data_IF_937152705789
#
_entry.id   IF_937152705789
#
_cell.length_a   1.000
_cell.length_b   1.000
_cell.length_c   1.000
_cell.angle_alpha   90.00
_cell.angle_beta   90.00
_cell.angle_gamma   90.00
#
_symmetry.space_group_name_H-M   'P 1'
#
loop_
_entity.id
_entity.type
_entity.pdbx_description
1 polymer ?
#
# COMPACT_ATOMS: atom_id res chain seq x y z
N UNK A 1 33.44 9.10 24.30
CA UNK A 1 32.44 8.04 23.66
C UNK A 1 31.06 8.03 24.68
N UNK A 2 29.86 8.98 24.62
CA UNK A 2 29.04 8.90 25.35
C UNK A 2 27.82 7.99 24.36
N UNK A 3 26.91 7.46 24.75
CA UNK A 3 26.80 6.27 24.62
C UNK A 3 25.04 6.65 23.78
N UNK A 4 24.42 5.77 23.28
CA UNK A 4 23.44 5.40 23.12
C UNK A 4 23.61 4.08 21.99
N UNK A 5 23.21 2.96 22.10
CA UNK A 5 22.64 1.59 21.38
C UNK A 5 21.08 2.47 20.59
N UNK A 6 21.03 3.32 19.52
CA UNK A 6 19.82 3.84 19.42
C UNK A 6 18.78 2.64 19.57
N UNK A 7 17.42 3.02 20.79
CA UNK A 7 16.75 1.95 20.47
C UNK A 7 16.16 1.32 19.45
N UNK A 8 16.51 0.48 18.78
CA UNK A 8 16.36 -0.32 17.32
C UNK A 8 14.72 -0.30 17.65
N UNK A 9 13.79 0.52 16.71
CA UNK A 9 12.37 0.38 16.61
C UNK A 9 12.34 -0.98 16.10
N UNK A 10 11.13 -1.74 16.59
CA UNK A 10 10.89 -2.81 16.30
C UNK A 10 10.51 -2.84 14.68
N UNK A 11 10.22 -1.22 14.16
CA UNK A 11 9.72 -1.39 12.77
C UNK A 11 11.02 -1.30 12.03
N UNK A 12 12.40 -1.55 12.38
CA UNK A 12 13.00 -1.78 11.35
C UNK A 12 13.21 -3.02 11.51
N UNK A 13 12.51 -4.02 11.89
CA UNK A 13 12.46 -5.51 11.23
C UNK A 13 12.03 -5.44 9.69
N UNK A 14 11.64 -4.12 8.99
CA UNK A 14 11.18 -4.69 8.00
C UNK A 14 12.52 -4.39 6.95
N UNK A 15 13.31 -3.50 7.70
CA UNK A 15 14.64 -3.55 6.87
C UNK A 15 15.38 -5.05 7.08
N UNK A 16 15.28 -5.65 7.89
CA UNK A 16 16.25 -7.08 7.90
C UNK A 16 14.88 -8.57 7.04
N UNK A 17 13.61 -7.88 6.98
CA UNK A 17 13.26 -8.83 6.52
C UNK A 17 12.59 -8.94 5.04
N UNK A 18 12.69 -7.40 4.18
CA UNK A 18 12.96 -7.60 2.91
C UNK A 18 13.96 -8.28 2.16
N UNK A 19 15.55 -8.28 2.43
CA UNK A 19 16.47 -8.47 1.75
C UNK A 19 16.71 -9.93 2.53
N UNK A 20 16.03 -10.75 3.23
CA UNK A 20 15.55 -12.28 3.74
C UNK A 20 14.73 -12.40 2.44
N UNK A 21 13.50 -12.07 2.40
CA UNK A 21 12.46 -12.34 1.80
C UNK A 21 13.05 -12.28 0.26
N UNK A 22 13.74 -11.69 -0.09
CA UNK A 22 14.67 -11.56 -1.38
C UNK A 22 15.43 -12.73 -1.56
N UNK A 23 16.23 -13.04 -0.90
CA UNK A 23 16.85 -14.39 -1.17
C UNK A 23 16.73 -14.87 -0.88
N UNK A 24 15.45 -15.49 -0.50
CA UNK A 24 14.75 -17.44 -0.34
C UNK A 24 14.84 -17.67 -1.55
N UNK A 25 15.12 -18.84 -1.19
CA UNK A 25 15.54 -20.15 -2.47
C UNK A 25 14.16 -20.45 -3.24
N UNK A 26 13.23 -20.30 -2.47
CA UNK A 26 11.94 -20.63 -3.34
C UNK A 26 11.42 -19.72 -3.79
N UNK A 27 11.64 -18.42 -3.35
CA UNK A 27 11.20 -16.96 -4.54
C UNK A 27 12.09 -16.93 -5.53
N UNK A 28 12.10 -17.25 -6.72
CA UNK A 28 12.84 -17.52 -7.84
C UNK A 28 12.92 -16.56 -9.02
N UNK A 29 11.70 -15.62 -9.09
CA UNK A 29 11.18 -14.87 -9.98
C UNK A 29 10.66 -13.75 -9.59
N UNK A 30 10.63 -12.47 -9.52
CA UNK A 30 9.93 -11.59 -9.19
C UNK A 30 8.78 -11.40 -10.00
N UNK A 31 8.04 -11.91 -10.88
CA UNK A 31 7.04 -11.99 -12.08
C UNK A 31 6.18 -12.85 -10.99
N UNK A 32 6.25 -14.01 -10.57
CA UNK A 32 5.89 -15.19 -10.70
C UNK A 32 5.01 -15.34 -9.32
N UNK A 33 3.74 -14.90 -9.79
CA UNK A 33 2.34 -14.32 -8.73
C UNK A 33 2.41 -15.50 -7.33
N UNK A 34 2.29 -16.70 -7.88
CA UNK A 34 2.06 -17.72 -7.05
C UNK A 34 3.58 -17.09 -5.53
N UNK A 35 4.58 -17.03 -6.00
CA UNK A 35 5.89 -17.02 -5.24
C UNK A 35 5.27 -15.20 -4.20
N UNK A 36 5.44 -14.43 -5.24
CA UNK A 36 4.55 -13.29 -4.99
C UNK A 36 3.73 -13.28 -3.68
N UNK A 37 2.61 -14.23 -3.77
CA UNK A 37 1.84 -14.32 -3.09
C UNK A 37 2.27 -14.93 -1.41
N UNK A 38 3.09 -16.34 -1.37
CA UNK A 38 4.13 -15.92 -0.34
C UNK A 38 4.71 -15.24 0.38
N UNK A 39 5.22 -14.45 -0.56
CA UNK A 39 6.73 -13.19 0.33
C UNK A 39 5.17 -11.80 0.63
N UNK A 40 4.03 -12.39 -0.22
CA UNK A 40 3.07 -11.11 0.74
C UNK A 40 2.34 -11.27 2.11
N UNK A 41 2.23 -13.01 2.10
CA UNK A 41 2.10 -13.30 3.39
C UNK A 41 3.04 -13.51 4.43
N UNK A 42 4.14 -13.85 4.54
CA UNK A 42 5.37 -13.46 5.28
C UNK A 42 5.69 -12.08 5.67
N UNK A 43 5.61 -10.72 4.80
CA UNK A 43 5.54 -9.82 5.00
C UNK A 43 4.31 -9.04 5.78
N UNK A 44 3.09 -9.64 5.86
CA UNK A 44 1.91 -9.52 6.61
C UNK A 44 2.41 -9.83 7.79
N UNK A 45 3.19 -11.64 7.86
CA UNK A 45 3.15 -11.93 9.71
C UNK A 45 3.92 -10.75 10.31
N UNK A 46 5.40 -10.12 9.73
CA UNK A 46 5.86 -9.18 10.32
C UNK A 46 5.29 -8.39 10.43
N UNK A 47 4.50 -7.42 9.93
CA UNK A 47 3.87 -6.57 9.67
C UNK A 47 2.81 -5.91 10.54
N UNK A 48 2.15 -7.10 10.57
CA UNK A 48 1.04 -7.22 11.46
C UNK A 48 0.62 -6.88 12.72
N UNK A 49 2.20 -7.45 13.63
CA UNK A 49 1.85 -6.61 15.10
C UNK A 49 2.41 -5.15 15.10
N UNK A 50 3.37 -4.88 14.22
CA UNK A 50 4.38 -3.19 13.80
C UNK A 50 3.03 -2.68 13.26
N UNK A 51 1.78 -3.36 12.54
CA UNK A 51 0.68 -1.69 12.10
C UNK A 51 -0.38 -1.69 13.39
N UNK A 52 -0.85 -3.26 14.04
CA UNK A 52 -1.98 -2.67 14.29
C UNK A 52 -2.11 -3.42 15.71
N UNK A 53 -1.05 -3.51 16.26
CA UNK A 53 -0.92 -3.37 17.95
C UNK A 53 0.48 -2.83 17.99
N UNK A 54 0.92 -1.72 17.33
CA UNK A 54 2.15 -0.71 17.73
C UNK A 54 1.15 1.02 17.65
N UNK A 55 1.32 1.43 19.17
CA UNK A 55 0.52 2.84 19.55
C UNK A 55 1.33 3.89 19.06
N UNK A 56 2.15 3.64 18.30
CA UNK A 56 3.09 4.60 17.54
C UNK A 56 3.58 4.33 15.95
N UNK A 57 2.70 3.64 15.61
CA UNK A 57 2.49 3.54 14.01
C UNK A 57 2.18 4.62 13.11
N UNK A 58 3.11 4.35 12.78
CA UNK A 58 3.18 6.16 11.50
C UNK A 58 3.80 5.60 10.35
N UNK A 59 2.20 5.56 9.52
CA UNK A 59 2.50 5.53 8.02
C UNK A 59 3.83 6.18 7.23
N UNK A 60 3.74 7.41 7.75
CA UNK A 60 5.01 8.06 6.74
C UNK A 60 6.22 8.03 7.01
N UNK A 61 6.88 6.92 8.22
CA UNK A 61 7.68 6.26 8.80
C UNK A 61 7.88 5.41 7.63
N UNK A 62 6.82 4.07 7.67
CA UNK A 62 6.97 3.11 6.86
C UNK A 62 6.79 3.29 5.05
N UNK A 63 6.53 4.26 4.93
CA UNK A 63 6.39 4.72 3.75
C UNK A 63 8.22 5.19 3.30
N UNK A 64 8.76 5.94 3.74
CA UNK A 64 9.61 6.64 3.74
C UNK A 64 10.97 5.37 3.20
N UNK A 65 10.75 4.37 4.95
CA UNK A 65 11.66 3.11 5.02
C UNK A 65 11.56 2.63 3.95
N UNK A 66 10.51 2.03 3.31
CA UNK A 66 10.47 1.33 1.96
C UNK A 66 10.68 2.01 0.84
N UNK A 67 10.71 3.20 0.14
CA UNK A 67 11.20 3.93 -0.81
C UNK A 67 12.77 4.33 -0.41
N UNK A 68 13.02 4.60 0.50
CA UNK A 68 14.70 4.25 0.66
C UNK A 68 15.40 3.28 0.60
N UNK A 69 14.94 1.93 1.15
CA UNK A 69 15.30 0.68 0.96
C UNK A 69 14.85 0.28 -0.84
N UNK A 70 13.97 0.99 -1.42
CA UNK A 70 13.78 0.33 -2.74
C UNK A 70 14.78 1.23 -3.79
N UNK A 71 15.36 2.24 -3.02
CA UNK A 71 16.52 3.46 -3.87
C UNK A 71 17.75 2.19 -3.82
N UNK A 72 18.53 1.42 -3.11
CA UNK A 72 19.35 0.75 -3.17
C UNK A 72 19.26 -0.25 -3.76
N UNK A 73 20.82 -1.12 -4.30
CA UNK A 73 20.46 -2.50 -4.78
C UNK A 73 20.92 -3.17 -3.87
N UNK A 74 20.83 -4.63 -4.13
CA UNK A 74 21.52 -5.68 -3.43
C UNK A 74 22.76 -5.68 -2.92
N UNK A 75 23.57 -5.80 -1.59
CA UNK A 75 24.51 -5.56 -1.29
C UNK A 75 25.86 -6.75 -1.45
N UNK A 76 24.70 -7.60 -1.52
CA UNK A 76 25.80 -9.35 -2.18
C UNK A 76 25.79 -9.51 -3.28
N UNK A 77 24.32 -9.15 -4.43
CA UNK A 77 25.13 -9.25 -5.94
C UNK A 77 24.40 -7.39 -6.33
N UNK A 78 24.86 -6.63 -6.14
CA UNK A 78 24.42 -5.32 -6.66
C UNK A 78 24.66 -5.28 -8.54
N UNK A 79 25.44 -5.80 -8.91
CA UNK A 79 25.61 -6.16 -10.38
C UNK A 79 24.49 -7.45 -10.87
N UNK A 80 23.63 -7.94 -10.25
CA UNK A 80 23.06 -9.16 -10.65
C UNK A 80 21.27 -8.28 -11.00
N UNK A 81 20.67 -8.09 -12.27
CA UNK A 81 19.30 -7.60 -12.65
C UNK A 81 18.58 -8.28 -11.92
N UNK A 82 18.22 -9.56 -11.91
CA UNK A 82 17.37 -10.52 -11.38
C UNK A 82 17.49 -10.13 -9.72
N UNK A 83 18.14 -9.96 -9.05
CA UNK A 83 18.50 -9.66 -7.62
C UNK A 83 18.39 -9.02 -7.16
N UNK A 84 18.42 -7.80 -7.76
CA UNK A 84 17.80 -6.75 -7.69
C UNK A 84 16.30 -6.26 -7.75
N UNK A 85 15.60 -6.77 -8.79
CA UNK A 85 14.22 -6.80 -9.36
C UNK A 85 13.30 -7.55 -8.33
N UNK A 86 13.99 -8.72 -7.63
CA UNK A 86 13.43 -9.47 -6.69
C UNK A 86 13.35 -8.39 -5.33
N UNK A 87 14.24 -8.03 -4.82
CA UNK A 87 14.20 -6.66 -3.60
C UNK A 87 13.42 -5.82 -4.32
N UNK A 88 13.35 -5.28 -4.85
CA UNK A 88 12.36 -3.84 -5.53
C UNK A 88 11.02 -4.39 -5.20
N UNK A 89 10.68 -5.56 -5.94
CA UNK A 89 9.26 -6.35 -6.07
C UNK A 89 9.20 -6.46 -4.43
N UNK A 90 10.00 -7.09 -4.13
CA UNK A 90 9.54 -7.34 -2.15
C UNK A 90 9.63 -5.87 -1.61
N UNK A 91 9.88 -4.62 -2.03
CA UNK A 91 9.36 -3.48 -1.46
C UNK A 91 8.10 -2.86 -2.25
N UNK A 92 7.75 -3.16 -3.26
CA UNK A 92 6.29 -3.04 -3.87
C UNK A 92 5.36 -3.74 -2.90
N UNK A 93 5.60 -4.85 -2.75
CA UNK A 93 4.58 -5.70 -1.97
C UNK A 93 4.25 -5.01 -0.72
N UNK A 94 5.98 -5.20 0.05
CA UNK A 94 5.70 -3.90 1.31
C UNK A 94 4.93 -3.06 1.28
N UNK A 95 4.72 -2.43 0.36
CA UNK A 95 4.21 -0.87 0.37
C UNK A 95 2.71 -1.05 0.07
N UNK A 96 1.81 -2.09 -0.71
CA UNK A 96 1.07 -2.98 -0.66
C UNK A 96 0.26 -3.24 0.38
N UNK A 97 1.13 -4.18 1.12
CA UNK A 97 0.71 -4.46 2.85
C UNK A 97 0.39 -3.65 3.24
N UNK A 98 1.39 -2.49 3.52
CA UNK A 98 0.98 -1.41 4.71
C UNK A 98 -0.22 -0.47 4.17
N UNK A 99 -0.44 -0.49 3.04
CA UNK A 99 -1.28 0.76 2.57
C UNK A 99 -2.81 -0.05 2.67
N UNK A 100 -2.78 -1.39 2.04
CA UNK A 100 -3.78 -1.89 2.37
C UNK A 100 -4.33 -2.27 3.80
N UNK A 101 -3.66 -2.66 4.83
CA UNK A 101 -4.38 -2.67 6.04
C UNK A 101 -4.04 -1.47 7.19
N UNK A 102 -3.15 -0.28 6.66
CA UNK A 102 -3.45 0.78 7.53
C UNK A 102 -4.94 1.16 7.48
N UNK A 103 -5.09 2.20 8.70
CA UNK A 103 -6.13 2.55 8.91
C UNK A 103 -6.05 4.12 9.51
N UNK A 104 -4.68 4.97 9.54
CA UNK A 104 -4.86 5.72 9.68
C UNK A 104 -2.92 6.11 9.18
N UNK A 105 -3.01 7.42 8.16
CA UNK A 105 -2.20 7.87 7.22
C UNK A 105 -1.67 9.01 7.57
N UNK A 106 -1.39 9.15 9.16
CA UNK A 106 -0.63 10.24 9.24
C UNK A 106 1.08 9.99 8.73
N UNK A 107 1.45 11.39 8.12
CA UNK A 107 2.66 11.30 7.18
C UNK A 107 3.79 12.14 8.08
N UNK A 108 3.68 11.81 9.15
CA UNK A 108 5.30 12.77 10.16
C UNK A 108 5.80 11.44 9.59
N UNK A 109 6.92 12.04 9.15
CA UNK A 109 8.28 11.36 9.20
C UNK A 109 8.93 11.51 10.72
N UNK A 110 8.44 10.27 11.32
CA UNK A 110 9.06 10.22 12.80
C UNK A 110 9.91 8.88 13.12
N UNK A 111 10.61 8.30 13.26
CA UNK A 111 12.26 9.38 13.59
C UNK A 111 12.41 9.86 11.90
N UNK A 112 13.20 11.24 11.89
CA UNK A 112 13.24 11.86 10.46
C UNK A 112 14.34 11.31 10.19
N UNK A 113 15.42 10.71 10.45
CA UNK A 113 16.29 9.30 9.34
C UNK A 113 16.15 8.36 9.29
N UNK A 114 15.47 7.60 8.53
CA UNK A 114 15.24 6.08 7.91
C UNK A 114 16.73 5.72 7.88
N UNK A 115 17.50 4.50 8.78
CA UNK A 115 18.57 4.03 8.37
C UNK A 115 18.29 3.09 8.17
N UNK A 116 19.14 2.75 6.69
CA UNK A 116 19.39 1.63 5.40
C UNK A 116 20.53 1.45 5.80
N UNK A 117 20.58 -0.19 6.65
CA UNK A 117 22.17 -0.74 6.67
C UNK A 117 22.43 -1.22 5.57
N UNK A 118 23.98 -0.97 5.09
CA UNK A 118 25.03 -0.70 4.26
C UNK A 118 25.18 -2.17 3.73
N UNK A 119 25.06 -3.31 5.42
CA UNK A 119 25.70 -4.57 4.71
C UNK A 119 24.45 -5.31 3.80
N UNK A 120 23.07 -4.86 3.54
CA UNK A 120 21.99 -5.66 2.98
C UNK A 120 21.83 -5.14 1.90
N UNK A 121 22.00 -3.93 1.87
CA UNK A 121 21.77 -2.34 0.53
C UNK A 121 23.01 -1.46 0.23
N UNK A 122 23.11 -1.58 -0.96
CA UNK A 122 24.59 -1.12 -2.22
C UNK A 122 23.40 0.59 -2.18
N UNK A 123 24.58 1.31 -1.87
CA UNK A 123 23.66 2.83 -2.37
C UNK A 123 24.10 2.75 -3.85
N UNK A 124 23.16 3.75 -4.46
CA UNK A 124 23.36 3.45 -5.98
C UNK A 124 23.87 5.40 -5.61
N UNK A 125 24.70 5.95 -6.62
CA UNK A 125 25.14 7.27 -6.22
C UNK A 125 24.71 8.15 -7.57
N UNK A 126 23.42 7.22 -8.46
CA UNK A 126 22.64 8.05 -9.06
C UNK A 126 21.21 8.31 -7.62
N UNK A 127 21.27 9.55 -7.24
CA UNK A 127 20.38 10.27 -6.55
C UNK A 127 18.55 9.93 -7.22
N UNK A 128 18.27 9.29 -7.98
CA UNK A 128 16.76 9.14 -9.30
C UNK A 128 16.68 8.16 -8.33
N UNK A 129 15.29 8.74 -7.55
CA UNK A 129 14.20 7.71 -7.16
C UNK A 129 13.61 6.64 -7.51
N UNK A 130 13.79 5.32 -7.20
CA UNK A 130 12.81 4.01 -8.28
C UNK A 130 11.78 4.06 -7.93
N UNK A 131 10.79 5.09 -8.98
CA UNK A 131 9.29 4.69 -8.97
C UNK A 131 8.92 3.54 -9.89
N UNK A 132 9.77 2.94 -10.64
CA UNK A 132 8.92 2.07 -11.24
C UNK A 132 8.38 1.05 -10.26
N UNK A 133 7.13 0.47 -10.52
CA UNK A 133 6.48 -0.98 -10.32
C UNK A 133 7.17 -2.01 -10.64
N UNK A 134 7.89 -2.78 -9.67
CA UNK A 134 7.96 -4.36 -10.46
C UNK A 134 7.05 -5.62 -10.13
N UNK A 135 5.81 -5.55 -9.50
CA UNK A 135 4.98 -6.07 -9.54
C UNK A 135 4.15 -6.42 -10.61
N UNK A 136 3.66 -7.87 -11.09
CA UNK A 136 2.25 -8.12 -12.18
C UNK A 136 1.33 -7.46 -11.67
N UNK A 137 0.53 -6.93 -13.09
CA UNK A 137 -0.49 -6.04 -12.65
C UNK A 137 -1.43 -6.02 -11.94
N UNK A 138 -1.87 -7.78 -12.04
CA UNK A 138 -2.69 -8.44 -11.09
C UNK A 138 -2.31 -8.51 -9.53
N UNK A 139 -1.21 -7.53 -9.09
CA UNK A 139 -0.68 -7.45 -8.16
C UNK A 139 -0.40 -6.61 -7.60
N UNK A 140 -0.55 -5.06 -8.24
CA UNK A 140 -0.38 -3.99 -8.38
C UNK A 140 -1.96 -3.55 -7.55
N UNK A 141 -2.04 -2.09 -6.50
CA UNK A 141 -2.94 -2.19 -5.90
C UNK A 141 -3.07 -0.52 -6.49
N UNK A 142 -4.05 -0.01 -6.54
CA UNK A 142 -4.60 1.92 -7.01
C UNK A 142 -4.19 2.38 -5.60
N UNK A 143 -3.31 3.02 -5.51
CA UNK A 143 -2.73 4.04 -4.15
C UNK A 143 -3.56 5.36 -4.12
N UNK A 144 -4.52 5.65 -5.46
CA UNK A 144 -5.64 6.99 -5.75
C UNK A 144 -6.37 7.07 -5.08
N UNK A 145 -7.14 5.81 -3.77
CA UNK A 145 -8.26 5.74 -3.03
C UNK A 145 -7.82 5.35 -2.29
N UNK A 146 -7.74 5.77 -1.11
CA UNK A 146 -7.56 5.16 0.80
C UNK A 146 -8.42 4.30 0.92
N UNK A 147 -9.78 4.23 0.60
CA UNK A 147 -10.94 3.82 0.69
C UNK A 147 -11.84 3.74 -0.58
N UNK A 148 -11.52 2.02 -1.24
CA UNK A 148 -12.07 1.33 -1.82
C UNK A 148 -11.76 0.01 -1.93
N UNK A 149 -12.75 -0.72 -0.83
CA UNK A 149 -13.29 -2.06 -0.87
C UNK A 149 -13.51 -2.37 -2.07
N UNK A 150 -12.99 -3.21 -3.05
CA UNK A 150 -13.04 -4.50 -3.79
C UNK A 150 -12.54 -5.21 -3.83
N UNK A 151 -12.57 -6.54 -2.98
CA UNK A 151 -14.21 -7.14 -3.47
C UNK A 151 -13.21 -8.73 -4.47
N UNK A 152 -13.24 -9.44 -3.86
CA UNK A 152 -12.12 -10.96 -4.46
C UNK A 152 -14.07 -11.17 -4.66
N UNK A 153 -14.00 -11.32 -5.94
CA UNK A 153 -15.41 -11.69 -6.55
C UNK A 153 -14.91 -13.04 -8.03
N UNK A 154 -15.22 -14.35 -7.38
CA UNK A 154 -14.96 -15.68 -7.54
C UNK A 154 -16.38 -15.42 -8.72
N UNK A 155 -16.54 -15.41 -10.14
CA UNK A 155 -17.88 -15.64 -11.18
C UNK A 155 -17.60 -16.93 -11.78
N UNK A 156 -18.24 -17.81 -11.40
CA UNK A 156 -19.56 -18.79 -11.99
C UNK A 156 -20.56 -18.02 -11.95
N UNK A 157 -21.01 -18.55 -13.46
CA UNK A 157 -22.74 -18.63 -13.74
C UNK A 157 -23.20 -17.17 -14.51
N UNK A 158 -23.06 -17.65 -16.03
CA UNK A 158 -24.13 -17.27 -16.92
C UNK A 158 -25.76 -16.59 -16.05
N UNK A 159 -26.06 -15.99 -16.61
CA UNK A 159 -27.01 -15.59 -17.62
C UNK A 159 -27.87 -14.35 -18.02
N UNK A 160 -28.33 -13.80 -19.29
CA UNK A 160 -29.37 -12.80 -19.75
C UNK A 160 -29.97 -11.73 -19.47
N UNK A 161 -29.72 -10.74 -20.44
CA UNK A 161 -30.39 -9.61 -20.70
C UNK A 161 -32.11 -9.60 -20.97
N UNK A 162 -32.64 -8.23 -20.77
CA UNK A 162 -33.24 -7.73 -22.25
C UNK A 162 -33.26 -6.62 -21.46
N UNK A 163 -33.34 -5.59 -22.87
CA UNK A 163 -33.63 -4.19 -23.38
C UNK A 163 -34.56 -3.37 -23.29
N UNK A 164 -35.51 -2.09 -23.04
CA UNK A 164 -36.04 -1.29 -23.93
C UNK A 164 -36.07 -0.01 -23.15
N UNK A 165 -35.27 1.05 -24.19
CA UNK A 165 -35.76 2.08 -24.53
C UNK A 165 -36.68 3.06 -24.10
N UNK A 166 -35.69 4.27 -24.00
CA UNK A 166 -36.25 5.41 -24.92
C UNK A 166 -37.62 6.49 -23.84
N UNK A 167 -36.77 7.82 -23.55
CA UNK A 167 -37.71 9.37 -23.78
C UNK A 167 -38.97 9.79 -23.32
N UNK A 168 -38.54 10.78 -22.66
CA UNK A 168 -38.73 12.35 -22.71
C UNK A 168 -39.91 12.84 -21.72
N UNK A 169 -40.07 14.17 -21.52
CA UNK A 169 -40.79 15.47 -20.97
C UNK A 169 -42.59 15.56 -20.43
N UNK A 170 -42.56 16.62 -19.62
CA UNK A 170 -43.74 17.35 -19.30
C UNK A 170 -44.45 17.76 -18.30
N UNK A 171 -44.88 18.43 -17.57
CA UNK A 171 -44.77 20.18 -17.80
C UNK A 171 -45.65 20.47 -15.85
N UNK A 172 -44.88 21.44 -15.41
CA UNK A 172 -45.88 22.52 -14.36
C UNK A 172 -47.65 22.31 -14.21
N UNK A 173 -47.93 22.93 -13.20
CA UNK A 173 -48.84 23.92 -12.61
C UNK A 173 -48.74 24.29 -10.92
N UNK A 174 -48.69 25.64 -10.68
CA UNK A 174 -48.87 26.69 -9.54
C UNK A 174 -49.82 27.08 -9.32
N UNK A 175 -51.00 26.95 -8.53
CA UNK A 175 -52.30 27.74 -8.19
C UNK A 175 -52.42 27.94 -6.92
N UNK A 176 -52.81 29.54 -6.69
CA UNK A 176 -52.88 29.97 -4.96
C UNK A 176 -54.08 30.49 -5.13
N UNK A 177 -54.74 30.97 -3.89
CA UNK A 177 -55.64 31.65 -3.64
C UNK A 177 -57.09 31.61 -3.45
N UNK A 178 -57.67 31.92 -2.92
CA UNK A 178 -57.50 33.14 -1.90
C UNK A 178 -58.46 33.17 -0.17
N UNK A 179 -58.50 33.75 0.32
CA UNK A 179 -59.45 33.76 2.03
C UNK A 179 -59.41 33.29 3.17
N UNK A 180 -59.38 33.42 4.47
CA UNK A 180 -58.79 34.73 5.05
C UNK A 180 -59.42 34.24 6.57
N UNK A 181 -58.28 35.06 6.78
CA UNK A 181 -57.98 35.11 8.86
C UNK A 181 -59.39 35.53 9.69
N UNK A 182 -59.40 34.72 10.47
CA UNK A 182 -58.94 35.12 12.26
C UNK A 182 -59.38 34.24 13.38
N UNK A 183 -58.65 34.24 13.99
CA UNK A 183 -59.10 34.66 15.83
C UNK A 183 -59.77 33.11 16.80
N UNK A 184 -58.74 32.42 17.13
CA UNK A 184 -59.27 32.92 18.74
C UNK A 184 -57.72 31.69 19.78
N UNK A 185 -57.08 32.50 20.44
CA UNK A 185 -57.19 32.42 22.07
C UNK A 185 -56.54 31.02 22.32
N UNK A 186 -55.42 30.90 22.76
CA UNK A 186 -54.92 31.14 24.29
C UNK A 186 -53.67 30.97 24.22
#
# INVERSE_FOLDING_TARGET
MTGQLPHILPDYMLVFAVPILAHDPEFTSYIMVSQLKVIQQCLWFILEPLITKNEYYCYGFYKNLVERMKSHKDALKPDNNEMNYKLWAVCDLAMNVIYTKTTNFDMKEFPSETRIPTMYFKRVDDMVANTKNYLPAEMQVNMTNPKGKGSFHNTHTVNEKPQRKTKSKQQKEVGIGPNETDARVR
#
